data_IF_486225073479
#
_entry.id   IF_486225073479
#
_cell.length_a   1.000
_cell.length_b   1.000
_cell.length_c   1.000
_cell.angle_alpha   90.00
_cell.angle_beta   90.00
_cell.angle_gamma   90.00
#
_symmetry.space_group_name_H-M   'P 1'
#
loop_
_entity.id
_entity.type
_entity.pdbx_description
1 polymer ?
#
# COMPACT_ATOMS: atom_id res chain seq x y z
N UNK A 1 2.06 -28.12 -19.22
CA UNK A 1 0.85 -27.21 -18.09
C UNK A 1 2.15 -27.62 -17.39
N UNK A 2 2.65 -28.93 -16.27
CA UNK A 2 3.59 -28.63 -15.55
C UNK A 2 4.84 -27.73 -15.33
N UNK A 3 5.42 -27.63 -16.32
CA UNK A 3 6.50 -26.37 -16.58
C UNK A 3 6.40 -25.30 -16.68
N UNK A 4 5.05 -24.31 -16.89
CA UNK A 4 4.80 -23.19 -16.53
C UNK A 4 3.76 -23.41 -14.68
N UNK A 5 3.28 -24.23 -14.26
CA UNK A 5 3.28 -24.25 -12.86
C UNK A 5 4.92 -24.13 -11.78
N UNK A 6 5.66 -25.00 -12.30
CA UNK A 6 7.25 -25.07 -11.79
C UNK A 6 7.79 -23.45 -12.06
N UNK A 7 7.85 -23.16 -12.74
CA UNK A 7 7.94 -21.46 -13.27
C UNK A 7 7.51 -20.45 -12.26
N UNK A 8 6.39 -20.68 -11.92
CA UNK A 8 5.83 -19.61 -10.68
C UNK A 8 6.26 -19.68 -9.09
N UNK A 9 6.73 -21.10 -8.96
CA UNK A 9 7.24 -21.36 -7.39
C UNK A 9 9.32 -20.89 -7.46
N UNK A 10 10.11 -20.47 -8.31
CA UNK A 10 11.45 -19.85 -7.78
C UNK A 10 10.86 -18.53 -7.74
N UNK A 11 11.72 -18.26 -6.81
CA UNK A 11 11.78 -16.98 -5.83
C UNK A 11 12.13 -15.98 -7.10
N UNK A 12 11.77 -14.77 -7.13
CA UNK A 12 12.01 -13.60 -8.32
C UNK A 12 13.61 -13.53 -8.46
N UNK A 13 13.89 -13.61 -9.55
CA UNK A 13 15.53 -13.35 -10.27
C UNK A 13 16.35 -12.65 -9.30
N UNK A 14 15.57 -11.13 -8.92
CA UNK A 14 16.05 -10.51 -7.94
C UNK A 14 16.46 -11.00 -6.71
N UNK A 15 15.66 -12.15 -6.05
CA UNK A 15 15.97 -12.47 -5.16
C UNK A 15 16.64 -13.08 -4.89
N UNK A 16 17.66 -13.57 -6.11
CA UNK A 16 18.21 -14.86 -5.93
C UNK A 16 19.32 -14.46 -5.62
N UNK A 17 20.47 -14.97 -4.78
CA UNK A 17 21.48 -14.98 -3.38
C UNK A 17 22.69 -14.35 -4.07
N UNK A 18 22.77 -13.70 -5.02
CA UNK A 18 23.80 -12.96 -5.76
C UNK A 18 24.12 -11.41 -6.07
N UNK A 19 22.76 -10.69 -6.08
CA UNK A 19 22.74 -9.03 -6.14
C UNK A 19 22.37 -8.70 -4.43
N UNK A 20 23.59 -7.65 -3.86
CA UNK A 20 23.33 -6.84 -3.01
C UNK A 20 22.45 -5.76 -3.30
N UNK A 21 20.80 -5.89 -3.76
CA UNK A 21 20.37 -5.15 -4.33
C UNK A 21 18.40 -5.19 -3.90
N UNK A 22 17.96 -4.53 -4.53
CA UNK A 22 16.22 -4.46 -4.18
C UNK A 22 15.90 -4.72 -5.30
N UNK A 23 14.59 -5.31 -5.10
CA UNK A 23 13.48 -5.77 -6.18
C UNK A 23 13.88 -5.32 -7.62
N UNK A 24 14.43 -6.04 -8.76
CA UNK A 24 14.51 -5.65 -9.95
C UNK A 24 13.00 -4.92 -10.66
N UNK A 25 13.52 -3.90 -11.67
CA UNK A 25 12.42 -2.96 -11.78
C UNK A 25 11.16 -3.80 -12.62
N UNK A 26 11.91 -5.02 -13.33
CA UNK A 26 10.76 -5.55 -14.07
C UNK A 26 9.64 -6.88 -13.34
N UNK A 27 10.54 -7.41 -12.03
CA UNK A 27 9.42 -7.86 -10.99
C UNK A 27 8.73 -6.31 -10.62
N UNK A 28 9.45 -5.83 -9.92
CA UNK A 28 8.76 -4.34 -9.74
C UNK A 28 7.41 -4.11 -10.37
N UNK A 29 7.75 -3.71 -11.69
CA UNK A 29 6.73 -3.40 -12.85
C UNK A 29 5.47 -4.61 -12.43
N UNK A 30 6.16 -5.91 -12.17
CA UNK A 30 5.29 -7.13 -12.46
C UNK A 30 4.01 -6.98 -11.08
N UNK A 31 4.56 -6.34 -10.49
CA UNK A 31 4.30 -6.38 -8.94
C UNK A 31 3.02 -5.78 -8.27
N UNK A 32 3.72 -4.61 -8.91
CA UNK A 32 3.33 -3.14 -8.92
C UNK A 32 1.68 -3.13 -9.90
N UNK A 33 1.49 -3.55 -10.76
CA UNK A 33 0.21 -3.86 -11.83
C UNK A 33 -0.46 -4.83 -10.86
N UNK A 34 -0.21 -6.09 -10.43
CA UNK A 34 -0.75 -6.79 -9.55
C UNK A 34 -0.94 -6.22 -8.32
N UNK A 35 -0.86 -5.32 -7.75
CA UNK A 35 -1.37 -4.98 -6.56
C UNK A 35 -2.41 -3.76 -6.81
N UNK A 36 -2.18 -2.13 -7.98
CA UNK A 36 -2.88 -1.65 -8.60
C UNK A 36 -4.13 -2.20 -8.92
N UNK A 37 -4.16 -3.68 -9.77
CA UNK A 37 -5.45 -4.16 -10.02
C UNK A 37 -6.61 -4.76 -8.71
N UNK A 38 -5.46 -5.35 -7.86
CA UNK A 38 -6.48 -5.58 -6.80
C UNK A 38 -6.67 -4.49 -5.60
N UNK A 39 -6.19 -3.12 -5.64
CA UNK A 39 -6.65 -1.68 -5.45
C UNK A 39 -7.66 -1.73 -5.97
N UNK A 40 -8.20 -1.72 -7.40
CA UNK A 40 -8.73 -1.03 -7.85
C UNK A 40 -10.59 -2.08 -7.81
N UNK A 41 -10.00 -3.52 -8.23
CA UNK A 41 -11.24 -4.66 -7.68
C UNK A 41 -11.51 -4.48 -6.12
N UNK A 42 -10.82 -4.40 -5.27
CA UNK A 42 -11.38 -3.97 -3.52
C UNK A 42 -11.68 -2.74 -3.61
N UNK A 43 -11.37 -1.44 -4.38
CA UNK A 43 -12.37 -0.29 -3.99
C UNK A 43 -13.66 -0.61 -4.89
N UNK A 44 -13.94 -0.91 -5.74
CA UNK A 44 -15.18 -1.84 -6.22
C UNK A 44 -15.86 -3.07 -5.56
N UNK A 45 -15.45 -3.42 -5.15
CA UNK A 45 -15.86 -4.59 -4.31
C UNK A 45 -15.72 -4.39 -2.97
N UNK A 46 -15.73 -3.44 -1.88
CA UNK A 46 -15.06 -3.25 -0.82
C UNK A 46 -16.46 -3.59 -0.02
N UNK A 47 -17.82 -3.38 -0.52
CA UNK A 47 -19.28 -3.71 0.34
C UNK A 47 -19.33 -5.11 0.51
N UNK A 48 -18.43 -5.63 -0.25
CA UNK A 48 -18.23 -7.62 0.00
C UNK A 48 -18.03 -7.98 0.87
N UNK A 49 -17.19 -7.49 1.66
CA UNK A 49 -16.36 -7.56 2.84
C UNK A 49 -17.43 -7.10 4.03
N UNK A 50 -17.12 -8.27 5.05
CA UNK A 50 -18.24 -7.67 6.66
C UNK A 50 -16.87 -6.31 6.97
N UNK A 51 -18.04 -5.51 7.03
CA UNK A 51 -17.44 -4.52 7.50
C UNK A 51 -16.12 -4.31 8.94
N UNK A 52 -16.56 -4.72 9.87
CA UNK A 52 -16.01 -5.14 10.77
C UNK A 52 -14.85 -6.21 10.90
N UNK A 53 -13.84 -6.43 11.27
CA UNK A 53 -13.42 -7.28 11.14
C UNK A 53 -13.70 -8.87 12.41
N UNK A 54 -13.72 -9.95 11.86
CA UNK A 54 -13.78 -10.85 12.71
C UNK A 54 -13.59 -12.05 13.57
N UNK A 55 -11.78 -11.18 13.89
CA UNK A 55 -11.00 -11.92 14.48
C UNK A 55 -10.72 -11.39 15.70
N UNK A 56 -9.80 -12.59 17.15
CA UNK A 56 -10.33 -11.88 18.28
C UNK A 56 -8.70 -11.82 18.41
N UNK A 57 -8.43 -10.56 19.32
CA UNK A 57 -7.21 -10.33 19.69
C UNK A 57 -6.32 -11.36 19.90
N UNK A 58 -5.15 -10.98 19.50
CA UNK A 58 -4.13 -12.24 18.92
C UNK A 58 -4.44 -13.50 17.98
N UNK A 59 -5.10 -13.18 17.09
CA UNK A 59 -5.44 -13.83 16.07
C UNK A 59 -4.62 -13.70 15.09
N UNK A 60 -4.30 -12.56 14.62
CA UNK A 60 -2.58 -11.98 13.53
C UNK A 60 -1.61 -12.51 14.04
N UNK A 61 -1.21 -12.44 14.58
CA UNK A 61 0.16 -12.11 15.48
C UNK A 61 0.39 -14.04 15.92
N UNK A 62 -0.57 -15.05 16.12
CA UNK A 62 -0.75 -16.17 16.21
C UNK A 62 -0.39 -16.52 14.61
N UNK A 63 -1.42 -16.52 13.38
CA UNK A 63 -0.96 -17.01 11.90
C UNK A 63 0.50 -16.66 11.92
N UNK A 64 1.16 -16.00 12.13
CA UNK A 64 2.39 -15.41 11.61
C UNK A 64 3.94 -16.13 12.44
N UNK A 65 4.82 -16.26 11.57
CA UNK A 65 6.15 -16.52 12.57
C UNK A 65 6.41 -16.11 13.54
N UNK A 66 7.07 -16.67 14.53
CA UNK A 66 7.57 -16.03 15.54
C UNK A 66 8.75 -15.13 15.67
N UNK A 67 9.40 -15.55 14.29
CA UNK A 67 10.25 -15.39 14.26
C UNK A 67 11.15 -14.64 12.87
N UNK A 68 11.59 -13.90 12.38
CA UNK A 68 11.50 -13.29 11.33
C UNK A 68 12.00 -14.26 10.38
N UNK A 69 12.05 -14.33 8.84
CA UNK A 69 12.43 -14.96 7.92
C UNK A 69 13.90 -15.05 7.80
N UNK A 70 14.94 -16.21 7.44
CA UNK A 70 15.99 -16.17 7.70
C UNK A 70 16.54 -16.01 6.07
N UNK A 71 15.36 -16.38 5.26
CA UNK A 71 15.47 -16.54 4.04
C UNK A 71 14.47 -15.38 2.95
N UNK A 72 14.73 -15.11 2.25
CA UNK A 72 13.76 -14.03 1.27
C UNK A 72 12.56 -15.42 1.35
N UNK A 73 12.04 -14.55 0.80
CA UNK A 73 10.21 -14.78 1.02
C UNK A 73 9.94 -14.54 -0.64
N UNK A 74 9.24 -15.50 -1.50
CA UNK A 74 8.57 -14.99 -2.70
C UNK A 74 7.80 -13.64 -2.73
N UNK A 75 7.58 -12.57 -3.05
CA UNK A 75 6.61 -11.30 -3.31
C UNK A 75 5.09 -12.16 -2.96
N UNK A 76 4.88 -13.02 -4.19
CA UNK A 76 3.68 -14.07 -4.63
C UNK A 76 3.37 -14.72 -3.16
N UNK A 77 4.35 -14.99 -1.92
CA UNK A 77 3.73 -15.83 -0.89
C UNK A 77 3.27 -14.40 0.21
N UNK A 78 4.07 -13.56 0.41
CA UNK A 78 3.94 -12.45 0.76
C UNK A 78 2.90 -11.80 0.63
N UNK A 79 1.78 -11.63 -0.55
CA UNK A 79 0.64 -11.10 -1.11
C UNK A 79 -0.51 -12.31 -1.01
N UNK A 80 0.26 -13.73 -0.60
CA UNK A 80 -1.11 -14.83 -0.80
C UNK A 80 -1.15 -14.31 0.73
N UNK A 81 -0.30 -14.05 1.68
CA UNK A 81 -0.62 -14.10 3.10
C UNK A 81 -0.92 -12.73 3.55
N UNK A 82 -0.96 -12.16 2.76
CA UNK A 82 -1.72 -10.57 3.05
C UNK A 82 -3.02 -11.25 2.62
N UNK A 83 -3.57 -11.36 1.95
CA UNK A 83 -5.11 -12.05 1.40
C UNK A 83 -5.59 -12.70 2.68
N UNK A 84 -4.71 -13.78 2.82
CA UNK A 84 -5.02 -15.10 3.89
C UNK A 84 -5.05 -14.65 5.65
N UNK A 85 -4.08 -13.54 5.97
CA UNK A 85 -3.49 -13.54 7.39
C UNK A 85 -4.42 -12.07 7.49
N UNK A 86 -3.88 -11.07 6.76
CA UNK A 86 -4.41 -9.65 7.31
C UNK A 86 -5.65 -9.59 6.88
N UNK A 87 -6.05 -9.69 5.45
CA UNK A 87 -7.21 -9.14 5.06
C UNK A 87 -8.81 -9.23 6.14
N UNK A 88 -8.79 -10.79 6.42
CA UNK A 88 -10.21 -11.17 7.14
C UNK A 88 -9.72 -10.17 8.82
N UNK A 89 -8.86 -9.39 9.34
CA UNK A 89 -8.41 -8.84 10.36
C UNK A 89 -8.50 -7.50 9.96
N UNK A 90 -8.88 -6.91 9.03
CA UNK A 90 -9.24 -5.64 8.62
C UNK A 90 -10.27 -5.29 8.67
N UNK A 91 -10.83 -4.49 9.21
CA UNK A 91 -12.28 -3.24 9.19
C UNK A 91 -12.11 -2.80 8.42
N UNK A 92 -12.81 -2.61 7.46
CA UNK A 92 -12.85 -2.30 6.10
C UNK A 92 -13.96 -0.53 5.77
N UNK A 93 -12.81 0.36 6.41
CA UNK A 93 -13.34 2.04 6.77
C UNK A 93 -14.00 2.18 5.02
N UNK A 94 -13.47 1.98 4.37
CA UNK A 94 -13.93 2.24 2.76
C UNK A 94 -15.26 1.38 2.37
N UNK A 95 -15.72 0.64 3.42
CA UNK A 95 -16.80 -0.17 3.25
C UNK A 95 -18.31 1.08 2.89
N UNK A 96 -18.91 0.85 2.20
CA UNK A 96 -20.38 1.97 2.20
C UNK A 96 -21.25 1.45 3.76
N UNK A 97 -20.91 0.59 4.34
CA UNK A 97 -21.37 0.17 5.19
C UNK A 97 -21.21 0.80 6.50
N UNK A 98 -20.07 1.06 6.41
CA UNK A 98 -19.00 1.42 7.50
C UNK A 98 -19.58 3.32 8.08
N UNK A 99 -20.23 3.09 9.42
CA UNK A 99 -20.97 3.96 10.18
C UNK A 99 -20.19 4.46 11.27
N UNK A 100 -18.97 4.08 11.69
CA UNK A 100 -18.67 3.73 13.05
C UNK A 100 -17.88 5.18 12.94
N UNK A 101 -17.59 5.97 14.21
CA UNK A 101 -16.52 6.88 14.58
C UNK A 101 -16.38 8.38 13.64
N UNK A 102 -15.75 8.69 12.26
CA UNK A 102 -15.60 9.40 11.55
C UNK A 102 -15.71 9.28 10.11
N UNK A 103 -16.13 9.59 9.46
CA UNK A 103 -15.63 9.01 7.66
C UNK A 103 -14.84 9.15 7.01
N UNK A 104 -14.42 8.32 5.87
CA UNK A 104 -12.87 8.38 5.62
C UNK A 104 -13.37 8.90 4.49
N UNK A 105 -11.90 9.82 4.02
CA UNK A 105 -11.58 10.58 3.01
C UNK A 105 -10.77 10.01 1.94
N UNK A 106 -10.64 9.04 2.25
CA UNK A 106 -9.85 7.85 0.73
C UNK A 106 -10.71 8.17 -0.64
N UNK A 107 -9.36 8.37 -1.61
CA UNK A 107 -9.46 8.68 -3.00
C UNK A 107 -8.43 8.09 -3.72
N UNK A 108 -9.27 6.90 -5.12
CA UNK A 108 -7.75 6.98 -5.93
C UNK A 108 -6.77 7.58 -6.50
N UNK A 109 -7.24 9.80 -6.64
CA UNK A 109 -5.65 10.36 -6.86
C UNK A 109 -5.07 10.12 -5.51
N UNK A 110 -5.36 10.36 -4.46
CA UNK A 110 -4.72 10.21 -3.02
C UNK A 110 -3.93 9.10 -3.29
N UNK A 111 -4.35 7.87 -3.45
CA UNK A 111 -3.36 6.48 -3.57
C UNK A 111 -2.89 6.35 -4.51
N UNK A 112 -2.98 7.10 -5.51
CA UNK A 112 -2.06 6.88 -6.60
C UNK A 112 -0.68 8.52 -6.08
N UNK A 113 -1.27 9.42 -5.59
CA UNK A 113 -0.41 10.48 -4.75
C UNK A 113 0.73 9.69 -4.13
N UNK A 114 0.33 8.64 -3.09
CA UNK A 114 1.09 7.95 -1.87
C UNK A 114 2.04 7.22 -2.85
N UNK A 115 1.59 6.72 -3.82
CA UNK A 115 2.77 5.76 -4.72
C UNK A 115 3.98 6.53 -5.18
N UNK A 116 3.67 7.73 -5.63
CA UNK A 116 4.76 8.60 -6.46
C UNK A 116 5.39 9.47 -4.89
N UNK A 117 4.38 9.71 -3.64
CA UNK A 117 5.71 10.30 -2.62
C UNK A 117 6.42 8.79 -2.11
N UNK A 118 5.96 7.69 -2.00
CA UNK A 118 6.84 6.24 -1.65
C UNK A 118 7.81 5.93 -2.48
N UNK A 119 7.96 6.22 -3.86
CA UNK A 119 8.99 6.04 -4.72
C UNK A 119 10.04 7.23 -5.00
N UNK A 120 9.81 8.45 -4.68
CA UNK A 120 10.34 9.40 -4.50
C UNK A 120 11.75 9.00 -3.78
N UNK A 121 10.76 8.96 -2.09
CA UNK A 121 11.30 8.85 -0.79
C UNK A 121 11.61 10.07 -0.47
N UNK A 122 11.20 11.59 -0.67
CA UNK A 122 11.77 12.76 -0.49
C UNK A 122 11.41 12.97 1.24
N UNK A 123 13.20 13.59 1.42
CA UNK A 123 12.79 14.08 3.15
C UNK A 123 13.00 15.84 2.56
N UNK A 124 11.87 16.82 2.98
CA UNK A 124 11.48 17.44 2.86
C UNK A 124 11.83 18.78 4.36
N UNK A 125 12.75 18.64 4.99
CA UNK A 125 12.86 19.17 6.40
C UNK A 125 13.58 20.49 5.93
N UNK A 126 13.94 20.70 4.66
CA UNK A 126 14.39 22.36 4.41
C UNK A 126 14.22 22.27 2.97
N UNK A 127 13.79 23.29 2.67
CA UNK A 127 13.84 23.79 0.97
C UNK A 127 14.62 23.34 0.39
N UNK A 128 15.97 23.42 0.74
CA UNK A 128 16.84 22.89 -0.27
C UNK A 128 17.00 21.56 -0.39
N UNK A 129 16.58 20.33 0.83
CA UNK A 129 16.42 19.10 0.46
C UNK A 129 15.11 18.46 -0.22
N UNK A 130 14.20 19.32 -0.60
CA UNK A 130 12.93 19.09 -1.38
C UNK A 130 12.14 20.22 -1.76
N UNK A 131 12.91 21.33 -3.19
CA UNK A 131 11.99 22.49 -3.42
C UNK A 131 10.98 22.45 -3.71
N UNK A 132 10.22 21.31 -4.76
CA UNK A 132 8.90 21.38 -4.78
C UNK A 132 8.11 20.70 -3.99
N UNK A 133 8.78 19.49 -3.07
CA UNK A 133 7.78 19.35 -1.73
C UNK A 133 7.39 20.90 -1.06
N UNK A 134 8.41 21.43 -0.99
CA UNK A 134 7.99 22.38 -0.05
C UNK A 134 7.12 23.29 -0.33
N UNK A 135 7.17 24.12 -2.10
CA UNK A 135 6.44 24.67 -2.73
C UNK A 135 5.28 24.27 -3.32
N UNK A 136 4.90 22.87 -3.38
CA UNK A 136 3.47 22.53 -3.69
C UNK A 136 2.96 22.32 -2.38
N UNK A 137 3.86 22.27 -1.49
CA UNK A 137 2.40 22.35 -0.04
C UNK A 137 2.27 23.78 0.85
N UNK A 138 3.40 24.31 0.12
CA UNK A 138 2.71 26.01 0.07
C UNK A 138 1.64 26.56 -1.01
N UNK A 139 1.58 25.75 -1.67
CA UNK A 139 0.40 26.45 -3.04
C UNK A 139 -1.03 25.34 -2.73
N UNK A 140 -0.76 23.73 -2.41
CA UNK A 140 -1.77 23.25 -2.02
C UNK A 140 -2.48 23.72 -0.48
N UNK A 141 -1.89 24.28 0.33
CA UNK A 141 -2.32 24.80 1.51
C UNK A 141 -3.00 25.87 1.35
N UNK A 142 -2.70 26.68 0.19
CA UNK A 142 -2.88 28.17 0.32
C UNK A 142 -4.72 28.21 -0.77
N UNK A 143 -4.02 26.99 -1.40
CA UNK A 143 -5.62 26.74 -1.83
C UNK A 143 -6.92 26.16 -1.26
N UNK A 144 -6.47 25.42 -0.33
CA UNK A 144 -7.36 24.77 0.87
C UNK A 144 -7.77 25.96 1.92
N UNK A 145 -6.62 26.86 1.69
CA UNK A 145 -7.39 28.17 2.92
C UNK A 145 -8.53 28.82 1.81
N UNK A 146 -8.43 29.01 0.52
CA UNK A 146 -9.06 29.76 -0.44
C UNK A 146 -10.21 29.26 -0.21
N UNK A 147 -10.37 27.73 -0.38
CA UNK A 147 -11.32 26.63 -0.32
C UNK A 147 -12.11 26.86 1.01
N UNK A 148 -11.76 27.11 2.03
CA UNK A 148 -12.47 27.17 3.48
C UNK A 148 -12.82 28.70 3.50
N UNK A 149 -12.44 29.44 3.02
CA UNK A 149 -12.88 31.32 2.70
C UNK A 149 -11.83 31.87 3.93
N UNK A 150 -10.84 31.03 4.57
CA UNK A 150 -9.73 31.69 5.19
C UNK A 150 -9.26 32.90 5.08
N UNK A 151 -8.79 33.82 5.79
CA UNK A 151 -8.15 35.38 5.25
C UNK A 151 -6.70 35.16 5.43
N UNK A 152 -6.27 36.53 4.63
CA UNK A 152 -4.97 37.03 4.44
C UNK A 152 -3.99 35.40 3.25
N UNK A 153 -2.82 36.08 2.69
CA UNK A 153 -2.25 34.86 2.16
C UNK A 153 -1.10 33.50 3.30
N UNK A 154 -0.83 32.76 2.78
CA UNK A 154 0.20 31.81 3.74
C UNK A 154 1.22 32.53 4.13
#
# INVERSE_FOLDING_TARGET
MEEREQKRATLDPAQQEQAIGDMDPDSFRLYAHQVVDWIADYLEHVGDYPVLARTQPGDIRRALPAQPPQQPESMQAILADFERILLPGITHWNAPGFMGFFGITGSGPGILGEFLTAALNVNAMLWRTSPAATELEQVALDWLRQMLGLPGPL
#
